data_IF_198453714534
#
_entry.id   IF_198453714534
#
_cell.length_a   1.000
_cell.length_b   1.000
_cell.length_c   1.000
_cell.angle_alpha   90.00
_cell.angle_beta   90.00
_cell.angle_gamma   90.00
#
_symmetry.space_group_name_H-M   'P 1'
#
loop_
_entity.id
_entity.type
_entity.pdbx_description
1 polymer ?
#
# COMPACT_ATOMS: atom_id res chain seq x y z
N UNK A 1 5.03 16.24 -20.55
CA UNK A 1 6.46 16.30 -20.07
C UNK A 1 6.48 14.78 -19.37
N UNK A 2 5.91 14.02 -19.04
CA UNK A 2 5.99 12.87 -17.83
C UNK A 2 6.39 12.01 -18.98
N UNK A 3 5.03 11.47 -20.12
CA UNK A 3 4.93 10.74 -21.41
C UNK A 3 6.28 10.66 -21.90
N UNK A 4 7.17 11.56 -22.62
CA UNK A 4 7.76 11.64 -23.43
C UNK A 4 9.46 11.06 -22.59
N UNK A 5 9.47 10.84 -21.42
CA UNK A 5 10.69 10.77 -20.74
C UNK A 5 10.18 9.38 -20.30
N UNK A 6 9.09 8.93 -19.89
CA UNK A 6 9.09 7.51 -19.60
C UNK A 6 9.37 6.60 -20.92
N UNK A 7 9.44 6.97 -22.48
CA UNK A 7 10.08 6.41 -23.69
C UNK A 7 11.59 6.29 -23.16
N UNK A 8 12.15 6.83 -22.54
CA UNK A 8 13.95 6.75 -22.74
C UNK A 8 14.00 5.98 -21.06
N UNK A 9 13.47 5.32 -20.53
CA UNK A 9 13.64 4.45 -19.46
C UNK A 9 14.52 2.95 -19.28
N UNK A 10 15.10 3.10 -19.27
CA UNK A 10 16.10 1.86 -19.66
C UNK A 10 16.73 0.99 -18.26
N UNK A 11 17.40 0.12 -18.25
CA UNK A 11 17.19 -1.34 -17.33
C UNK A 11 18.13 -0.45 -16.42
N UNK A 12 18.79 0.30 -16.07
CA UNK A 12 19.53 1.12 -14.99
C UNK A 12 18.41 2.15 -14.35
N UNK A 13 17.41 2.56 -14.95
CA UNK A 13 16.30 3.02 -14.12
C UNK A 13 15.39 2.12 -13.09
N UNK A 14 15.91 0.56 -13.64
CA UNK A 14 14.68 -0.31 -12.40
C UNK A 14 15.18 0.05 -11.03
N UNK A 15 14.22 -0.14 -10.04
CA UNK A 15 13.79 -0.17 -8.91
C UNK A 15 13.40 -1.65 -8.15
N UNK A 16 12.46 -1.41 -8.72
CA UNK A 16 12.29 -3.37 -8.37
C UNK A 16 11.22 -4.33 -9.51
N UNK A 17 11.08 -5.06 -9.88
CA UNK A 17 11.06 -6.13 -10.87
C UNK A 17 10.41 -7.01 -10.04
N UNK A 18 9.23 -7.33 -10.26
CA UNK A 18 8.11 -9.21 -9.70
C UNK A 18 6.66 -9.35 -10.75
N UNK A 19 5.87 -10.40 -10.44
CA UNK A 19 5.16 -10.95 -11.21
C UNK A 19 4.05 -9.59 -12.09
N UNK A 20 3.82 -8.65 -11.39
CA UNK A 20 3.12 -8.07 -11.73
C UNK A 20 3.33 -6.33 -12.58
N UNK A 21 4.87 -6.76 -12.71
CA UNK A 21 5.33 -5.79 -13.34
C UNK A 21 6.80 -4.90 -12.73
N UNK A 22 7.63 -4.37 -13.40
CA UNK A 22 9.03 -3.24 -13.48
C UNK A 22 8.60 -2.23 -12.68
N UNK A 23 9.08 -1.43 -12.10
CA UNK A 23 9.14 -0.30 -11.54
C UNK A 23 10.42 0.30 -11.32
N UNK A 24 10.43 1.61 -12.29
CA UNK A 24 11.13 2.54 -12.46
C UNK A 24 11.43 3.46 -12.19
N UNK A 25 12.82 4.18 -11.45
CA UNK A 25 12.80 5.37 -11.14
C UNK A 25 12.43 6.21 -12.12
N UNK A 26 11.93 7.77 -12.46
CA UNK A 26 11.74 8.62 -13.50
C UNK A 26 12.09 9.56 -12.90
N UNK A 27 13.08 10.02 -12.98
CA UNK A 27 13.79 11.66 -12.73
C UNK A 27 13.53 12.72 -13.66
N UNK A 28 12.55 13.95 -12.83
CA UNK A 28 11.79 15.01 -13.74
C UNK A 28 12.80 16.29 -13.71
N UNK A 29 13.53 16.25 -12.43
CA UNK A 29 14.24 17.15 -12.51
C UNK A 29 15.26 16.86 -11.34
N UNK A 30 16.05 17.63 -11.00
CA UNK A 30 17.28 17.57 -9.78
C UNK A 30 16.57 17.17 -8.38
N UNK A 31 15.37 17.55 -8.21
CA UNK A 31 14.16 17.69 -6.78
C UNK A 31 13.22 16.84 -7.22
N UNK A 32 12.95 15.82 -8.30
CA UNK A 32 11.95 15.29 -8.42
C UNK A 32 12.21 14.07 -9.05
N UNK A 33 11.91 12.93 -8.69
CA UNK A 33 11.90 11.79 -9.06
C UNK A 33 10.38 11.18 -8.43
N UNK A 34 9.53 9.81 -9.36
CA UNK A 34 8.88 9.63 -9.32
C UNK A 34 8.94 7.88 -9.78
N UNK A 35 8.29 6.65 -9.05
CA UNK A 35 8.59 5.32 -9.45
C UNK A 35 7.20 5.67 -10.25
N UNK A 36 7.45 4.68 -11.59
CA UNK A 36 6.68 4.39 -12.58
C UNK A 36 6.56 3.16 -12.90
N UNK A 37 5.65 2.22 -11.90
CA UNK A 37 5.22 0.89 -12.36
C UNK A 37 5.39 0.78 -14.07
N UNK A 38 5.38 -0.39 -14.64
CA UNK A 38 5.14 -0.46 -15.92
C UNK A 38 4.90 -1.73 -15.86
N UNK A 39 3.49 -1.60 -16.14
CA UNK A 39 2.74 -3.38 -15.82
C UNK A 39 3.11 -4.01 -17.00
N UNK A 40 3.32 -5.41 -16.74
CA UNK A 40 3.33 -6.55 -18.12
C UNK A 40 2.36 -7.06 -18.95
N UNK A 41 2.15 -6.08 -20.02
CA UNK A 41 1.39 -6.33 -21.20
C UNK A 41 1.13 -8.27 -21.50
N UNK A 42 -0.07 -8.68 -20.89
CA UNK A 42 -0.01 -10.17 -20.91
C UNK A 42 -1.45 -10.75 -21.50
N UNK A 43 -1.44 -11.88 -21.14
CA UNK A 43 -3.17 -12.57 -21.65
C UNK A 43 -3.80 -11.47 -21.06
N UNK A 44 -5.29 -12.05 -20.75
CA UNK A 44 -6.52 -11.10 -20.92
C UNK A 44 -6.59 -11.31 -19.63
N UNK A 45 -6.75 -12.64 -19.09
CA UNK A 45 -6.01 -12.98 -17.36
C UNK A 45 -5.46 -11.64 -16.48
N UNK A 46 -4.36 -11.21 -17.01
CA UNK A 46 -3.50 -10.23 -16.85
C UNK A 46 -4.00 -8.59 -16.83
N UNK A 47 -5.14 -8.48 -17.67
CA UNK A 47 -5.86 -7.06 -18.00
C UNK A 47 -6.36 -7.07 -17.09
N UNK A 48 -7.34 -8.33 -16.54
CA UNK A 48 -7.77 -8.29 -15.20
C UNK A 48 -7.14 -7.54 -13.95
N UNK A 49 -6.32 -7.85 -13.71
CA UNK A 49 -5.33 -7.27 -12.88
C UNK A 49 -4.97 -6.08 -13.03
N UNK A 50 -4.07 -5.47 -14.26
CA UNK A 50 -4.30 -3.71 -14.27
C UNK A 50 -5.58 -2.98 -14.21
N UNK A 51 -6.58 -3.89 -14.27
CA UNK A 51 -8.19 -3.38 -13.77
C UNK A 51 -8.39 -3.18 -12.13
N UNK A 52 -7.81 -4.52 -11.78
CA UNK A 52 -7.99 -4.37 -9.72
C UNK A 52 -7.11 -3.34 -9.89
N UNK A 53 -5.61 -2.88 -10.23
CA UNK A 53 -4.84 -2.14 -9.74
C UNK A 53 -5.30 -0.69 -9.56
N UNK A 54 -6.03 -0.30 -11.03
CA UNK A 54 -6.60 1.27 -11.47
C UNK A 54 -8.15 1.20 -10.56
N UNK A 55 -9.06 0.23 -10.73
CA UNK A 55 -9.85 0.13 -9.51
C UNK A 55 -9.69 0.66 -8.06
N UNK A 56 -8.74 -0.30 -7.25
CA UNK A 56 -8.07 0.08 -5.93
C UNK A 56 -7.71 1.21 -6.19
N UNK A 57 -6.71 1.75 -7.35
CA UNK A 57 -6.51 3.26 -6.83
C UNK A 57 -7.68 4.24 -6.97
N UNK A 58 -8.42 3.68 -8.06
CA UNK A 58 -9.99 4.88 -8.08
C UNK A 58 -10.42 4.80 -6.88
N UNK A 59 -11.39 3.42 -6.00
CA UNK A 59 -11.69 3.32 -5.58
C UNK A 59 -11.36 3.95 -3.82
N UNK A 60 -9.93 3.98 -3.90
CA UNK A 60 -9.53 4.27 -2.10
C UNK A 60 -9.84 5.91 -2.20
N UNK A 61 -10.71 5.69 -1.24
CA UNK A 61 -11.67 6.78 -0.93
C UNK A 61 -10.56 6.82 0.86
N UNK A 62 -9.46 7.37 0.49
CA UNK A 62 -8.66 7.70 2.13
C UNK A 62 -9.38 8.28 3.27
N UNK A 63 -10.39 9.19 3.29
CA UNK A 63 -11.06 9.74 3.91
C UNK A 63 -11.68 9.02 4.81
N UNK A 64 -12.28 7.96 4.39
CA UNK A 64 -12.86 7.09 5.89
C UNK A 64 -12.03 6.62 7.19
N UNK A 65 -11.07 5.94 6.27
CA UNK A 65 -10.18 5.38 7.30
C UNK A 65 -9.42 6.48 8.70
N UNK A 66 -9.36 7.14 7.86
CA UNK A 66 -8.52 8.87 8.94
C UNK A 66 -10.08 9.22 9.74
N UNK A 67 -11.34 9.29 9.22
CA UNK A 67 -12.37 9.75 10.07
C UNK A 67 -12.32 8.18 11.13
N UNK A 68 -12.66 7.50 10.93
CA UNK A 68 -12.59 6.30 11.47
C UNK A 68 -11.42 6.43 12.67
N UNK A 69 -10.24 6.04 12.18
CA UNK A 69 -9.26 6.55 14.23
C UNK A 69 -9.19 7.71 14.49
N UNK A 70 -9.68 8.47 14.36
CA UNK A 70 -10.01 9.89 14.66
C UNK A 70 -11.22 9.88 15.52
N UNK A 71 -11.86 8.95 15.32
CA UNK A 71 -13.52 9.34 16.25
C UNK A 71 -13.11 8.26 17.25
N UNK A 72 -12.50 7.25 16.81
CA UNK A 72 -11.83 5.91 17.69
C UNK A 72 -13.47 5.20 17.37
N UNK A 73 -13.26 4.92 16.28
CA UNK A 73 -15.29 3.96 15.82
C UNK A 73 -14.46 2.96 15.05
N UNK A 74 -13.31 2.32 15.44
CA UNK A 74 -12.34 0.98 14.79
C UNK A 74 -13.58 -0.11 14.66
N UNK A 75 -14.20 0.12 15.86
CA UNK A 75 -15.42 -1.55 15.98
C UNK A 75 -16.13 -1.61 14.91
N UNK A 76 -17.39 0.25 14.30
CA UNK A 76 -17.55 0.48 13.40
C UNK A 76 -17.61 -0.15 11.76
N UNK A 77 -16.01 -0.02 11.64
CA UNK A 77 -16.03 -0.93 9.94
C UNK A 77 -15.24 -1.83 10.07
N UNK A 78 -15.27 -2.82 11.07
CA UNK A 78 -14.81 -3.93 10.76
C UNK A 78 -16.25 -4.65 10.08
N UNK A 79 -15.52 -5.61 9.65
CA UNK A 79 -15.86 -6.60 8.63
C UNK A 79 -17.47 -7.53 10.16
N UNK A 80 -18.20 -7.87 9.92
CA UNK A 80 -19.19 -8.55 11.12
C UNK A 80 -18.50 -9.93 10.93
N UNK A 81 -17.62 -10.42 9.82
CA UNK A 81 -16.97 -11.63 9.72
C UNK A 81 -15.71 -11.79 10.44
N UNK A 82 -15.21 -10.84 10.94
CA UNK A 82 -14.06 -10.63 12.00
C UNK A 82 -14.61 -10.12 13.64
N UNK A 83 -15.61 -10.32 13.87
CA UNK A 83 -16.14 -9.23 15.16
C UNK A 83 -15.85 -10.41 16.10
N UNK A 84 -15.09 -11.45 16.41
CA UNK A 84 -15.35 -12.37 17.63
C UNK A 84 -13.96 -12.76 17.83
N UNK A 85 -13.39 -13.25 16.77
CA UNK A 85 -11.82 -13.28 16.74
C UNK A 85 -10.45 -13.03 16.56
N UNK A 86 -11.10 -11.42 16.64
CA UNK A 86 -9.95 -10.68 16.56
C UNK A 86 -10.01 -9.46 18.02
N UNK A 87 -8.73 -9.70 18.54
CA UNK A 87 -8.30 -8.57 19.48
C UNK A 87 -8.42 -7.39 19.53
N UNK A 88 -9.28 -6.52 20.02
CA UNK A 88 -9.00 -4.73 19.40
C UNK A 88 -7.69 -4.47 19.53
N UNK A 89 -6.80 -5.04 20.43
CA UNK A 89 -5.86 -4.41 20.09
C UNK A 89 -4.48 -4.75 19.13
N UNK A 90 -5.19 -5.61 18.35
CA UNK A 90 -4.45 -5.93 16.97
C UNK A 90 -5.57 -4.77 16.27
N UNK A 91 -6.49 -5.03 16.29
CA UNK A 91 -6.71 -4.10 15.12
C UNK A 91 -6.87 -2.86 15.24
N UNK A 92 -6.38 -2.15 16.58
CA UNK A 92 -5.98 -1.01 16.57
C UNK A 92 -4.38 -0.59 15.80
N UNK A 93 -3.15 -1.96 16.32
CA UNK A 93 -1.99 -1.97 15.64
C UNK A 93 -2.29 -1.46 14.09
N UNK A 94 -3.28 -2.50 13.39
CA UNK A 94 -3.21 -2.53 11.81
C UNK A 94 -3.75 -0.80 11.22
N UNK A 95 -5.00 -0.68 12.07
CA UNK A 95 -5.18 0.58 11.97
C UNK A 95 -4.63 1.93 11.96
N UNK A 96 -3.38 2.11 13.17
CA UNK A 96 -2.61 2.66 13.26
C UNK A 96 -1.19 2.54 12.11
N UNK A 97 -0.91 1.06 11.32
CA UNK A 97 -0.32 0.64 10.41
C UNK A 97 -0.63 2.13 9.45
N UNK A 98 -2.40 1.58 8.95
CA UNK A 98 -2.85 2.21 7.48
C UNK A 98 -2.55 3.77 8.04
N UNK A 99 -3.07 4.49 9.04
CA UNK A 99 -2.70 5.91 9.42
C UNK A 99 -1.37 6.72 8.90
N UNK A 100 -0.49 5.71 9.36
CA UNK A 100 0.92 6.33 8.64
C UNK A 100 1.33 5.90 7.26
N UNK A 101 0.77 4.42 6.63
CA UNK A 101 1.00 4.62 4.98
C UNK A 101 -0.11 5.78 4.72
N UNK A 102 -1.25 6.36 5.19
CA UNK A 102 -2.09 7.19 4.92
C UNK A 102 -1.92 8.59 4.99
N UNK A 103 -0.52 9.10 5.30
CA UNK A 103 0.19 10.70 5.40
C UNK A 103 0.26 11.35 4.69
N UNK A 104 -0.35 12.48 4.53
CA UNK A 104 -0.02 13.41 2.76
C UNK A 104 0.86 13.62 2.65
N UNK A 105 2.35 13.74 3.72
CA UNK A 105 3.64 14.23 3.39
C UNK A 105 4.11 12.68 2.92
N UNK A 106 4.41 12.57 1.50
CA UNK A 106 4.86 11.04 1.26
C UNK A 106 6.68 10.69 2.08
N UNK A 107 7.38 11.95 2.58
CA UNK A 107 8.39 11.94 3.40
C UNK A 107 8.23 11.35 4.64
N UNK A 108 6.98 11.44 4.99
CA UNK A 108 6.58 10.82 6.50
C UNK A 108 5.94 9.37 6.35
N UNK A 109 5.96 9.05 5.31
CA UNK A 109 5.11 7.33 5.04
C UNK A 109 5.93 6.37 5.18
N UNK A 110 6.25 5.32 5.53
CA UNK A 110 6.91 4.44 5.97
C UNK A 110 6.89 3.56 4.25
N UNK A 111 8.12 2.78 4.38
CA UNK A 111 8.75 2.28 3.36
C UNK A 111 7.82 0.94 3.40
N UNK A 112 7.40 0.16 2.68
CA UNK A 112 6.92 -0.87 2.22
C UNK A 112 7.82 -2.00 2.84
N UNK A 113 9.08 -2.00 3.18
CA UNK A 113 9.68 -2.89 4.11
C UNK A 113 9.46 -2.61 5.97
N UNK A 114 9.04 -1.80 6.47
CA UNK A 114 8.84 -1.34 7.50
C UNK A 114 7.26 -1.36 7.52
N UNK A 115 6.50 -1.55 6.53
CA UNK A 115 4.79 -2.00 6.73
C UNK A 115 5.38 -3.57 6.75
N UNK A 116 5.89 -3.67 6.32
CA UNK A 116 5.93 -5.71 6.66
C UNK A 116 6.21 -5.84 7.71
N UNK A 117 7.19 -5.35 7.83
CA UNK A 117 7.63 -5.42 9.55
C UNK A 117 7.38 -5.29 10.47
N UNK A 118 6.30 -4.06 10.54
CA UNK A 118 4.79 -3.68 11.80
C UNK A 118 3.97 -4.39 11.62
N UNK A 119 3.22 -4.98 10.48
CA UNK A 119 2.51 -6.28 10.17
C UNK A 119 2.97 -7.63 11.07
N UNK A 120 3.99 -7.88 10.97
CA UNK A 120 5.32 -9.19 11.49
C UNK A 120 4.79 -9.26 13.03
N UNK A 121 4.96 -8.17 13.13
CA UNK A 121 5.15 -7.67 15.24
C UNK A 121 3.58 -7.56 15.25
N UNK A 122 2.59 -7.37 14.21
CA UNK A 122 1.02 -7.95 14.97
C UNK A 122 0.21 -9.24 14.99
N UNK A 123 1.50 -10.13 14.21
CA UNK A 123 0.96 -11.31 14.69
C UNK A 123 1.69 -11.79 15.39
N UNK A 124 2.53 -11.64 15.68
CA UNK A 124 3.84 -12.21 16.67
C UNK A 124 2.95 -12.15 17.85
N UNK A 125 2.64 -10.92 18.32
CA UNK A 125 1.59 -10.94 19.40
C UNK A 125 0.70 -11.85 19.79
N UNK A 126 0.15 -12.79 18.96
CA UNK A 126 -0.98 -13.85 18.89
C UNK A 126 -0.44 -15.00 19.62
N UNK A 127 0.94 -15.47 19.21
CA UNK A 127 1.22 -16.35 19.58
C UNK A 127 1.85 -16.32 21.27
N UNK A 128 2.02 -14.91 21.87
CA UNK A 128 2.67 -14.27 23.07
C UNK A 128 1.06 -14.36 24.31
N UNK A 129 -0.04 -14.71 23.94
CA UNK A 129 -1.15 -14.76 24.37
C UNK A 129 -1.94 -15.91 24.81
N UNK A 130 -1.19 -16.40 23.96
CA UNK A 130 -1.95 -18.11 24.35
C UNK A 130 -1.33 -19.34 25.03
N UNK A 131 -0.39 -18.84 25.96
CA UNK A 131 1.11 -19.33 26.87
C UNK A 131 0.43 -19.45 28.44
#
# INVERSE_FOLDING_TARGET
>A
MVLKKTQKLNNKDIIGSGGYGVVYELKLNDSAAFAVKRLNRGTAERDKGFERELQAMADIKHRNVKAVVQEKKEELVLDSSLGSCCPMHEVNKVFNIAMMCLEPDPLNRPTMAEVVNLLDKTQTDRLATES
#
